data_IF_602835802965
#
_entry.id   IF_602835802965
#
_cell.length_a   1.000
_cell.length_b   1.000
_cell.length_c   1.000
_cell.angle_alpha   90.00
_cell.angle_beta   90.00
_cell.angle_gamma   90.00
#
_symmetry.space_group_name_H-M   'P 1'
#
loop_
_entity.id
_entity.type
_entity.pdbx_description
1 polymer ?
#
# COMPACT_ATOMS: atom_id res chain seq x y z
N UNK A 1 -12.95 15.89 -14.25
CA UNK A 1 -12.04 14.96 -13.20
C UNK A 1 -11.88 13.58 -14.04
N UNK A 2 -12.98 12.47 -14.20
CA UNK A 2 -13.28 11.28 -14.71
C UNK A 2 -12.45 10.84 -16.03
N UNK A 3 -12.46 11.96 -17.12
CA UNK A 3 -12.16 12.00 -17.89
C UNK A 3 -10.54 11.77 -18.03
N UNK A 4 -9.52 12.55 -17.40
CA UNK A 4 -8.54 12.90 -16.71
C UNK A 4 -7.84 11.95 -16.44
N UNK A 5 -8.63 10.99 -15.15
CA UNK A 5 -8.21 9.78 -14.64
C UNK A 5 -8.38 8.77 -15.93
N UNK A 6 -9.03 8.80 -16.55
CA UNK A 6 -8.93 7.73 -17.85
C UNK A 6 -8.08 7.62 -18.82
N UNK A 7 -7.52 8.74 -18.91
CA UNK A 7 -6.63 9.38 -20.00
C UNK A 7 -5.09 9.19 -19.41
N UNK A 8 -5.05 9.28 -18.01
CA UNK A 8 -3.96 8.51 -17.35
C UNK A 8 -3.45 7.57 -17.27
N UNK A 9 -4.62 6.67 -17.02
CA UNK A 9 -4.60 5.05 -16.38
C UNK A 9 -4.81 4.37 -18.19
N UNK A 10 -5.02 4.83 -19.46
CA UNK A 10 -4.71 4.77 -20.38
C UNK A 10 -3.13 4.80 -20.92
N UNK A 11 -2.52 5.89 -20.22
CA UNK A 11 -1.11 6.34 -20.74
C UNK A 11 -0.19 4.87 -20.03
N UNK A 12 -0.56 4.35 -18.98
CA UNK A 12 0.00 3.02 -18.16
C UNK A 12 -0.12 1.77 -18.93
N UNK A 13 -1.89 1.35 -19.51
CA UNK A 13 -2.03 0.65 -20.25
C UNK A 13 -1.56 0.49 -21.47
N UNK A 14 -1.48 1.45 -22.02
CA UNK A 14 -0.75 1.82 -23.48
C UNK A 14 1.06 1.33 -23.69
N UNK A 15 1.39 1.52 -22.35
CA UNK A 15 3.27 1.07 -22.28
C UNK A 15 3.54 0.10 -21.51
N UNK A 16 2.02 -1.05 -21.66
CA UNK A 16 2.38 -2.14 -20.98
C UNK A 16 2.48 -2.07 -19.32
N UNK A 17 2.18 -1.01 -18.79
CA UNK A 17 2.71 -1.04 -17.30
C UNK A 17 1.44 -1.14 -16.58
N UNK A 18 1.77 -1.86 -15.28
CA UNK A 18 0.76 -2.03 -14.28
C UNK A 18 0.55 -1.26 -13.55
N UNK A 19 -0.56 -0.53 -13.10
CA UNK A 19 -0.68 0.55 -11.74
C UNK A 19 -0.82 -0.49 -10.73
N UNK A 20 -0.94 0.10 -9.45
CA UNK A 20 -1.56 -0.80 -8.51
C UNK A 20 -1.55 0.64 -7.09
N UNK A 21 -2.93 0.91 -7.01
CA UNK A 21 -3.29 1.73 -5.78
C UNK A 21 -3.49 0.86 -4.62
N UNK A 22 -3.41 1.61 -3.45
CA UNK A 22 -4.23 1.14 -2.51
C UNK A 22 -6.27 1.00 -2.49
N UNK A 23 -6.99 0.37 -1.63
CA UNK A 23 -7.90 0.25 -1.75
C UNK A 23 -8.75 0.01 -0.92
N UNK A 24 -8.32 0.13 1.01
CA UNK A 24 -8.50 0.08 1.91
C UNK A 24 -10.13 0.03 2.15
N UNK A 25 -10.83 -0.65 2.49
CA UNK A 25 -11.74 -0.50 3.05
C UNK A 25 -11.87 -0.73 4.74
N UNK A 26 -10.86 -0.79 5.38
CA UNK A 26 -10.97 -1.17 6.67
C UNK A 26 -12.03 -1.77 7.16
N UNK A 27 -12.30 -3.27 6.45
CA UNK A 27 -13.41 -3.70 6.68
C UNK A 27 -13.07 -4.88 8.72
N UNK A 28 -13.35 -4.70 9.28
CA UNK A 28 -12.81 -5.85 10.47
C UNK A 28 -13.71 -6.76 10.49
N UNK A 29 -15.40 -6.36 10.55
CA UNK A 29 -16.18 -7.89 10.28
C UNK A 29 -17.02 -7.59 9.48
N UNK A 30 -17.92 -8.28 9.27
CA UNK A 30 -18.84 -8.82 8.44
C UNK A 30 -18.71 -9.35 7.15
N UNK A 31 -18.84 -8.54 6.09
CA UNK A 31 -18.87 -8.92 4.96
C UNK A 31 -17.61 -8.09 3.94
N UNK A 32 -16.93 -8.67 3.41
CA UNK A 32 -16.40 -7.80 2.37
C UNK A 32 -16.29 -8.49 0.93
N UNK A 33 -17.20 -7.89 0.04
CA UNK A 33 -16.66 -8.38 -1.67
C UNK A 33 -16.01 -7.90 -2.22
N UNK A 34 -15.06 -8.30 -3.29
CA UNK A 34 -14.04 -8.00 -3.61
C UNK A 34 -14.85 -7.04 -4.64
N UNK A 35 -15.42 -6.93 -5.47
CA UNK A 35 -15.76 -6.25 -6.56
C UNK A 35 -16.41 -4.97 -6.24
N UNK A 36 -17.16 -5.31 -5.39
CA UNK A 36 -18.62 -3.59 -4.93
C UNK A 36 -17.78 -3.11 -3.61
N UNK A 37 -17.15 -3.93 -2.79
CA UNK A 37 -16.87 -2.99 -1.73
C UNK A 37 -15.98 -1.35 -1.95
N UNK A 38 -16.58 -0.56 -1.79
CA UNK A 38 -15.96 0.80 -1.17
C UNK A 38 -14.67 0.84 -1.17
N UNK A 39 -14.13 1.53 -1.65
CA UNK A 39 -12.45 1.81 -0.84
C UNK A 39 -13.04 2.96 -0.19
N UNK A 40 -12.55 3.25 1.15
CA UNK A 40 -12.44 4.50 1.68
C UNK A 40 -10.80 5.41 1.82
N UNK A 41 -10.18 4.96 1.26
CA UNK A 41 -8.74 5.50 0.71
C UNK A 41 -8.74 6.06 -1.00
N UNK A 42 -8.60 7.42 -1.42
CA UNK A 42 -8.08 7.36 -2.44
C UNK A 42 -10.12 7.98 -3.67
N UNK A 43 -9.75 8.64 -4.33
CA UNK A 43 -10.65 8.37 -5.77
C UNK A 43 -10.33 7.98 -6.04
N UNK A 44 -9.23 7.53 -7.06
CA UNK A 44 -8.75 6.60 -8.07
C UNK A 44 -8.82 5.60 -7.94
N UNK A 45 -8.83 4.37 -6.76
CA UNK A 45 -9.12 3.56 -6.64
C UNK A 45 -10.79 3.15 -6.61
N UNK A 46 -11.70 4.02 -6.11
CA UNK A 46 -12.98 3.51 -6.26
C UNK A 46 -13.10 4.43 -8.23
N UNK A 47 -12.79 4.94 -8.55
CA UNK A 47 -12.72 5.01 -9.81
C UNK A 47 -12.12 3.59 -10.59
N UNK A 48 -11.22 3.14 -10.50
CA UNK A 48 -10.86 1.76 -11.17
C UNK A 48 -11.94 0.73 -10.54
N UNK A 49 -12.66 0.60 -9.70
CA UNK A 49 -13.66 -0.19 -9.08
C UNK A 49 -14.56 -0.31 -9.65
N UNK A 50 -15.15 1.03 -10.44
CA UNK A 50 -16.04 1.22 -10.96
C UNK A 50 -16.17 1.09 -12.57
N UNK A 51 -15.56 1.81 -13.12
CA UNK A 51 -15.07 1.61 -14.60
C UNK A 51 -13.96 0.91 -15.38
N UNK A 52 -13.51 0.17 -14.67
CA UNK A 52 -12.11 -0.35 -15.37
C UNK A 52 -12.71 -2.39 -14.93
N UNK A 53 -11.58 -2.64 -15.83
CA UNK A 53 -11.56 -4.01 -15.85
C UNK A 53 -10.05 -3.79 -14.90
N UNK A 54 -10.50 -4.95 -13.81
CA UNK A 54 -9.34 -4.93 -12.62
C UNK A 54 -8.88 -5.93 -12.00
N UNK A 55 -7.84 -6.08 -10.59
CA UNK A 55 -8.15 -6.94 -10.16
C UNK A 55 -7.88 -6.15 -8.56
N UNK A 56 -8.59 -6.87 -7.91
CA UNK A 56 -8.23 -6.90 -6.39
C UNK A 56 -8.10 -7.80 -5.43
N UNK A 57 -6.80 -7.04 -4.58
CA UNK A 57 -6.40 -8.63 -3.79
C UNK A 57 -7.53 -8.80 -2.67
N UNK A 58 -7.57 -9.66 -2.14
CA UNK A 58 -8.71 -10.05 -1.34
C UNK A 58 -8.56 -9.93 0.82
N UNK A 59 -7.69 -9.16 0.45
CA UNK A 59 -7.48 -8.73 2.39
C UNK A 59 -8.51 -7.53 2.56
N UNK A 60 -9.79 -7.67 3.41
CA UNK A 60 -10.52 -6.96 3.66
C UNK A 60 -10.26 -5.69 4.14
N UNK A 61 -9.13 -5.12 4.90
CA UNK A 61 -8.83 -3.93 5.20
C UNK A 61 -7.93 -3.37 4.70
N UNK A 62 -6.68 -3.81 3.79
CA UNK A 62 -5.64 -3.65 3.43
C UNK A 62 -5.56 -4.10 2.02
N UNK A 63 -7.10 -4.04 1.58
CA UNK A 63 -6.77 -4.52 -0.06
C UNK A 63 -6.06 -3.28 -1.48
N UNK A 64 -5.39 -3.92 -2.34
CA UNK A 64 -4.79 -3.40 -3.50
C UNK A 64 -5.45 -3.58 -4.69
N UNK A 65 -6.37 -2.23 -5.86
CA UNK A 65 -6.41 -2.32 -6.31
C UNK A 65 -5.64 -2.55 -7.61
N UNK A 66 -5.71 -3.15 -9.19
CA UNK A 66 -4.16 -2.88 -10.42
C UNK A 66 -5.03 -3.35 -11.65
N UNK A 67 -4.72 -2.30 -12.33
CA UNK A 67 -4.95 -2.52 -13.84
C UNK A 67 -3.87 -2.79 -14.59
N UNK A 68 -3.88 -3.55 -15.86
CA UNK A 68 -2.58 -3.57 -16.12
C UNK A 68 -1.86 -4.98 -16.43
N UNK A 69 -0.96 -4.95 -17.62
CA UNK A 69 -0.99 -6.54 -17.59
C UNK A 69 -0.73 -8.07 -16.67
N UNK A 70 0.41 -6.71 -15.63
CA UNK A 70 0.20 -8.19 -14.60
C UNK A 70 -0.73 -7.65 -13.66
N UNK A 71 -1.73 -7.01 -13.45
CA UNK A 71 -3.00 -7.14 -12.64
C UNK A 71 -3.19 -8.38 -11.82
N UNK A 72 -2.98 -9.61 -12.49
CA UNK A 72 -3.51 -11.04 -12.06
C UNK A 72 -2.58 -11.08 -11.11
N UNK A 73 -1.42 -10.34 -10.11
CA UNK A 73 -0.37 -10.60 -9.11
C UNK A 73 -1.10 -10.66 -7.99
N UNK A 74 -2.40 -9.55 -7.52
CA UNK A 74 -3.48 -9.08 -6.39
C UNK A 74 -3.68 -10.27 -6.21
N UNK A 75 -3.79 -11.26 -7.38
CA UNK A 75 -4.87 -12.68 -6.52
C UNK A 75 -4.26 -13.74 -6.16
N UNK A 76 -2.42 -13.69 -5.37
CA UNK A 76 -1.43 -14.24 -5.46
C UNK A 76 -0.84 -14.07 -4.41
N UNK A 77 -1.55 -12.54 -3.72
CA UNK A 77 -1.48 -12.55 -2.55
C UNK A 77 -2.08 -13.42 -1.29
N UNK A 78 -1.34 -13.67 0.04
CA UNK A 78 -1.21 -14.09 1.11
C UNK A 78 -2.70 -13.16 1.69
N UNK A 79 -3.06 -13.89 3.07
CA UNK A 79 -3.82 -13.55 3.96
C UNK A 79 -3.07 -12.55 4.86
N UNK A 80 -1.81 -12.13 4.55
CA UNK A 80 -0.92 -11.35 5.76
C UNK A 80 -0.90 -9.79 5.09
N UNK A 81 -1.83 -8.93 5.61
CA UNK A 81 -1.64 -7.68 5.06
C UNK A 81 -0.07 -7.26 4.14
N UNK A 82 0.63 -7.51 5.38
CA UNK A 82 1.84 -7.04 5.03
C UNK A 82 3.05 -7.84 5.24
N UNK A 83 2.56 -8.83 5.94
CA UNK A 83 4.05 -10.19 5.73
C UNK A 83 4.37 -11.03 4.79
N UNK A 84 5.12 -11.93 4.96
CA UNK A 84 4.88 -13.06 3.70
C UNK A 84 4.17 -13.17 2.70
N UNK A 85 4.29 -12.96 1.01
CA UNK A 85 2.97 -13.06 0.67
C UNK A 85 2.33 -11.75 0.14
N UNK A 86 2.70 -10.80 0.96
CA UNK A 86 1.68 -9.43 1.13
C UNK A 86 2.43 -8.65 -0.60
N UNK A 87 1.54 -7.85 -0.89
CA UNK A 87 1.93 -6.97 -2.08
C UNK A 87 3.35 -6.22 -2.30
N UNK A 88 4.05 -6.55 -0.81
CA UNK A 88 5.18 -5.36 -0.64
C UNK A 88 6.62 -6.61 -0.51
N UNK A 89 5.86 -7.74 -0.14
CA UNK A 89 6.98 -9.15 -0.64
C UNK A 89 7.06 -9.17 -1.65
N UNK A 90 6.25 -9.46 -3.06
CA UNK A 90 5.90 -9.74 -4.25
C UNK A 90 6.50 -8.63 -5.08
N UNK A 91 6.46 -7.29 -4.39
CA UNK A 91 7.38 -6.05 -5.91
C UNK A 91 8.43 -5.83 -5.69
N UNK A 92 9.08 -6.85 -4.74
CA UNK A 92 10.92 -6.78 -4.33
C UNK A 92 11.41 -7.60 -5.92
N UNK A 93 12.46 -6.80 -6.36
CA UNK A 93 13.06 -7.29 -7.75
C UNK A 93 11.78 -7.01 -8.71
N UNK A 94 11.30 -6.26 -8.87
CA UNK A 94 9.94 -6.17 -10.27
C UNK A 94 9.96 -5.10 -11.30
N UNK A 95 11.28 -4.42 -10.64
CA UNK A 95 11.48 -3.03 -11.78
C UNK A 95 10.07 -2.38 -11.39
N UNK A 96 9.75 -1.96 -10.51
CA UNK A 96 8.81 -1.44 -9.60
C UNK A 96 9.22 0.34 -9.25
N UNK A 97 8.13 1.32 -9.20
CA UNK A 97 8.32 2.81 -8.61
C UNK A 97 7.59 3.67 -8.09
N UNK A 98 7.38 3.60 -6.99
CA UNK A 98 6.56 4.39 -6.51
C UNK A 98 5.74 5.61 -7.15
N UNK A 99 4.65 6.32 -7.52
CA UNK A 99 4.16 7.25 -7.75
C UNK A 99 3.27 8.12 -6.98
N UNK A 100 3.50 9.21 -6.41
CA UNK A 100 3.18 10.11 -5.48
C UNK A 100 2.44 11.16 -6.24
N UNK A 101 1.17 11.81 -6.17
CA UNK A 101 0.43 13.04 -6.42
C UNK A 101 0.06 13.68 -5.48
N UNK A 102 1.08 15.27 -5.40
CA UNK A 102 0.38 15.68 -4.13
C UNK A 102 0.63 15.59 -2.64
N UNK A 103 1.71 14.40 -2.51
CA UNK A 103 1.87 13.47 -1.37
C UNK A 103 3.38 13.00 -0.97
N UNK A 104 3.28 13.82 0.46
CA UNK A 104 4.89 13.20 0.93
C UNK A 104 5.09 12.03 1.01
N UNK A 105 6.64 11.54 1.07
CA UNK A 105 6.59 10.61 1.66
C UNK A 105 6.17 9.79 2.99
N UNK A 106 5.68 10.84 3.76
CA UNK A 106 5.20 10.58 4.76
C UNK A 106 3.97 10.14 5.15
N UNK A 107 3.08 10.34 4.24
CA UNK A 107 1.90 10.23 4.32
C UNK A 107 1.40 9.33 3.20
N UNK A 108 0.81 7.98 3.76
CA UNK A 108 0.24 6.72 3.37
C UNK A 108 0.74 6.00 2.63
N UNK A 109 2.42 5.53 2.49
CA UNK A 109 3.17 4.56 2.65
C UNK A 109 3.38 3.29 3.73
N UNK A 110 2.70 2.25 3.32
CA UNK A 110 2.25 1.22 3.64
C UNK A 110 3.60 0.26 3.66
N UNK A 111 4.75 0.53 2.89
CA UNK A 111 6.01 -0.13 2.80
C UNK A 111 6.39 -0.44 4.14
N UNK A 112 6.80 0.64 5.41
CA UNK A 112 7.02 0.46 6.47
C UNK A 112 6.53 -0.21 7.26
N UNK A 113 5.08 -0.46 7.19
CA UNK A 113 4.75 -1.68 7.77
C UNK A 113 4.83 -3.23 7.60
N UNK A 114 5.07 -3.10 6.18
CA UNK A 114 5.85 -4.58 5.44
C UNK A 114 7.24 -4.94 6.65
N UNK A 115 7.77 -3.78 6.36
CA UNK A 115 9.43 -3.72 7.15
C UNK A 115 9.38 -3.49 8.88
N UNK A 116 8.46 -3.45 9.37
CA UNK A 116 7.92 -3.31 10.55
C UNK A 116 7.56 -4.86 10.99
N UNK A 117 6.76 -5.35 10.00
CA UNK A 117 6.67 -6.94 10.43
C UNK A 117 7.93 -7.94 9.82
N UNK A 118 8.09 -7.73 8.71
CA UNK A 118 9.52 -8.09 8.47
C UNK A 118 10.56 -8.28 9.72
N UNK A 119 10.81 -7.38 10.30
CA UNK A 119 11.75 -7.17 11.16
C UNK A 119 11.26 -7.09 13.03
N UNK A 120 10.04 -7.95 12.19
CA UNK A 120 9.07 -8.10 14.43
C UNK A 120 9.34 -7.01 15.22
N UNK A 121 8.89 -6.09 14.48
CA UNK A 121 8.60 -4.96 15.55
C UNK A 121 7.89 -4.96 17.06
N UNK A 122 8.69 -4.58 17.82
CA UNK A 122 8.44 -5.10 19.33
C UNK A 122 6.85 -4.61 19.87
N UNK A 123 7.08 -3.08 18.88
CA UNK A 123 5.54 -2.58 19.78
C UNK A 123 3.82 -3.14 18.64
N UNK A 124 4.68 -3.91 18.02
CA UNK A 124 3.31 -4.41 16.99
C UNK A 124 3.19 -6.04 17.42
N UNK A 125 1.84 -6.55 17.04
CA UNK A 125 1.29 -8.00 17.20
C UNK A 125 0.52 -8.48 15.98
N UNK A 126 0.77 -9.76 15.43
CA UNK A 126 -0.44 -10.33 14.39
C UNK A 126 -2.05 -10.37 15.15
N UNK A 127 -2.87 -9.49 14.58
CA UNK A 127 -3.86 -9.99 15.17
C UNK A 127 -5.06 -10.72 13.51
N UNK A 128 -5.90 -11.40 14.17
CA UNK A 128 -6.88 -12.30 13.14
C UNK A 128 -8.04 -11.53 12.92
N UNK A 129 -8.32 -11.14 11.88
CA UNK A 129 -9.78 -10.79 11.74
C UNK A 129 -10.57 -11.55 10.93
N UNK A 130 -11.75 -12.10 11.22
CA UNK A 130 -13.01 -12.79 10.87
C UNK A 130 -13.78 -12.76 9.87
N UNK A 131 -13.30 -11.52 8.85
CA UNK A 131 -13.89 -10.81 7.81
C UNK A 131 -14.43 -12.11 6.60
N UNK A 132 -16.01 -11.92 6.58
CA UNK A 132 -15.69 -12.77 5.19
C UNK A 132 -15.55 -12.25 4.14
N UNK A 133 -14.74 -12.70 2.94
CA UNK A 133 -14.58 -12.22 1.93
C UNK A 133 -15.32 -13.15 0.83
N UNK A 134 -15.90 -12.23 -0.46
CA UNK A 134 -16.59 -12.55 -1.42
C UNK A 134 -16.15 -12.29 -2.85
N UNK A 135 -15.95 -12.96 -3.46
CA UNK A 135 -15.91 -12.40 -5.02
C UNK A 135 -16.78 -13.18 -5.86
N UNK A 136 -17.44 -12.09 -6.40
CA UNK A 136 -19.04 -12.34 -7.18
C UNK A 136 -19.45 -13.77 -6.43
N UNK A 137 -20.49 -13.12 -5.52
CA UNK A 137 -20.97 -14.15 -4.05
C UNK A 137 -20.41 -15.29 -3.88
N UNK A 138 -19.30 -15.35 -4.60
CA UNK A 138 -18.59 -17.05 -4.18
C UNK A 138 -17.69 -16.55 -2.68
N UNK A 139 -17.86 -17.67 -1.82
CA UNK A 139 -16.56 -17.62 -0.66
C UNK A 139 -15.07 -17.75 -0.82
N UNK A 140 -14.31 -16.59 -0.36
CA UNK A 140 -12.84 -16.77 -0.89
C UNK A 140 -12.14 -17.19 0.37
N UNK A 141 -12.71 -17.13 1.46
CA UNK A 141 -12.14 -17.18 2.97
C UNK A 141 -12.32 -15.94 4.13
N UNK A 142 -11.73 -16.10 5.17
CA UNK A 142 -11.86 -15.48 6.28
C UNK A 142 -10.13 -15.69 6.84
N UNK A 143 -10.14 -14.85 8.25
CA UNK A 143 -8.86 -15.33 9.24
C UNK A 143 -8.09 -14.56 8.31
N UNK A 144 -7.98 -13.28 8.17
CA UNK A 144 -6.93 -12.33 7.20
C UNK A 144 -6.65 -11.56 8.34
N UNK A 145 -5.37 -11.04 8.48
CA UNK A 145 -4.03 -10.88 9.49
C UNK A 145 -3.34 -10.21 9.49
N UNK A 146 -3.56 -8.81 9.93
CA UNK A 146 -2.63 -7.89 9.89
C UNK A 146 -1.45 -7.28 10.83
N UNK A 147 -0.30 -7.29 11.01
CA UNK A 147 -0.02 -6.32 11.87
C UNK A 147 -0.10 -4.89 12.87
N UNK A 148 -0.61 -5.47 13.75
CA UNK A 148 -1.58 -4.25 14.24
C UNK A 148 -0.23 -3.56 16.22
N UNK A 149 -1.11 -2.44 16.18
CA UNK A 149 -0.21 -1.55 17.18
C UNK A 149 -0.42 -2.71 18.73
N UNK A 150 -0.08 -2.41 19.40
CA UNK A 150 0.29 -3.06 20.57
C UNK A 150 -0.73 -2.41 22.16
N UNK A 151 -0.75 -1.08 22.05
CA UNK A 151 -1.12 0.09 22.66
C UNK A 151 -1.44 1.13 21.46
N UNK A 152 -3.00 1.50 21.67
CA UNK A 152 -3.39 2.84 20.75
C UNK A 152 -3.21 3.82 21.54
N UNK A 153 -2.91 4.19 22.43
CA UNK A 153 -2.38 4.80 23.22
C UNK A 153 -1.28 5.21 23.53
N UNK A 154 -0.25 5.14 23.18
CA UNK A 154 1.22 5.09 23.09
C UNK A 154 0.96 6.13 21.28
N UNK A 155 1.88 7.01 22.06
CA UNK A 155 1.96 8.44 20.55
C UNK A 155 3.06 8.07 19.56
N UNK A 156 2.16 6.80 18.98
CA UNK A 156 3.30 6.78 17.98
C UNK A 156 1.70 7.63 16.79
N UNK A 157 3.12 8.22 16.17
CA UNK A 157 1.85 9.35 15.41
C UNK A 157 1.48 8.77 14.11
N UNK A 158 0.34 8.83 14.02
CA UNK A 158 -0.23 7.59 12.59
C UNK A 158 0.48 8.38 11.54
N UNK A 159 1.72 7.04 11.17
CA UNK A 159 2.27 7.44 9.79
C UNK A 159 3.43 8.35 9.59
N UNK A 160 4.29 8.49 10.96
CA UNK A 160 5.02 9.79 10.92
C UNK A 160 6.30 8.99 10.60
N UNK A 161 6.53 8.97 8.68
CA UNK A 161 7.94 8.77 8.21
C UNK A 161 9.06 10.13 8.76
N UNK A 162 9.25 10.77 10.03
CA UNK A 162 9.63 12.32 10.10
C UNK A 162 11.36 11.99 10.35
N UNK A 163 11.30 10.61 11.14
CA UNK A 163 12.64 10.35 11.18
C UNK A 163 13.19 10.00 10.07
N UNK A 164 12.79 9.05 9.47
CA UNK A 164 12.99 8.10 8.47
C UNK A 164 13.45 9.42 7.32
N UNK A 165 12.21 9.90 6.87
CA UNK A 165 11.76 10.87 6.08
C UNK A 165 13.40 12.35 5.82
N UNK A 166 13.64 12.66 7.29
CA UNK A 166 14.28 13.14 7.90
C UNK A 166 16.24 12.84 7.00
N UNK A 167 16.57 11.59 7.10
CA UNK A 167 17.44 10.61 6.22
C UNK A 167 17.73 10.35 5.65
N UNK A 168 16.42 10.53 4.56
CA UNK A 168 16.30 9.96 3.27
C UNK A 168 15.82 10.87 2.55
N UNK A 169 15.81 12.23 2.35
CA UNK A 169 14.94 13.52 1.60
C UNK A 169 15.83 13.82 0.60
N UNK A 170 17.40 13.65 0.98
CA UNK A 170 18.75 14.02 0.27
C UNK A 170 19.00 12.61 -0.60
N UNK A 171 18.49 11.87 -0.82
CA UNK A 171 18.62 9.88 -1.36
C UNK A 171 18.39 10.84 -2.93
N UNK A 172 19.63 10.32 -4.23
CA UNK A 172 19.63 11.06 -5.43
C UNK A 172 18.08 10.26 -6.08
N UNK A 173 18.07 9.06 -6.29
CA UNK A 173 16.90 8.21 -6.54
C UNK A 173 15.31 8.69 -6.13
N UNK A 174 15.25 9.76 -5.59
CA UNK A 174 13.78 11.09 -5.49
C UNK A 174 13.62 11.86 -6.59
N UNK A 175 13.29 11.92 -7.58
CA UNK A 175 12.73 12.18 -8.90
C UNK A 175 11.38 13.47 -8.38
N UNK A 176 11.61 14.53 -8.08
CA UNK A 176 10.24 15.82 -7.97
C UNK A 176 10.10 16.84 -9.27
N UNK A 177 8.65 16.56 -9.89
CA UNK A 177 8.48 17.43 -10.86
C UNK A 177 7.07 17.96 -10.40
N UNK A 178 7.27 19.35 -10.63
CA UNK A 178 5.62 20.34 -10.04
C UNK A 178 5.30 20.90 -11.85
N UNK A 179 3.93 20.31 -11.70
CA UNK A 179 3.15 20.46 -12.86
C UNK A 179 2.53 21.74 -12.64
N UNK A 180 2.02 23.05 -12.60
CA UNK A 180 1.02 23.96 -11.80
C UNK A 180 1.16 23.74 -10.59
N UNK A 181 -0.33 23.34 -10.21
CA UNK A 181 -0.35 22.67 -9.00
C UNK A 181 0.02 21.34 -8.43
N UNK A 182 0.31 20.42 -9.42
CA UNK A 182 0.61 18.94 -9.27
C UNK A 182 1.94 18.88 -8.76
N UNK A 183 2.14 18.33 -7.66
CA UNK A 183 3.28 18.09 -7.70
C UNK A 183 3.43 16.43 -7.70
N UNK A 184 4.60 15.68 -8.37
CA UNK A 184 4.66 14.38 -8.59
C UNK A 184 6.20 14.20 -7.97
N UNK A 185 6.44 13.53 -7.09
CA UNK A 185 7.16 12.28 -6.34
C UNK A 185 7.24 11.04 -7.20
N UNK A 186 8.79 10.44 -7.37
CA UNK A 186 8.47 8.84 -8.16
C UNK A 186 9.96 8.37 -7.37
N UNK A 187 9.94 7.34 -7.06
CA UNK A 187 11.67 6.76 -6.86
C UNK A 187 11.21 5.36 -6.69
N UNK A 188 12.36 4.50 -7.27
CA UNK A 188 12.57 2.74 -7.56
C UNK A 188 11.93 2.26 -6.47
N UNK A 189 11.42 1.40 -5.95
CA UNK A 189 10.18 0.31 -5.20
C UNK A 189 11.76 0.08 -4.46
N UNK A 190 12.86 -0.64 -5.10
CA UNK A 190 13.81 -1.50 -4.13
C UNK A 190 15.00 -0.67 -3.76
N UNK A 191 15.79 0.61 -4.10
CA UNK A 191 16.45 1.08 -3.54
C UNK A 191 15.48 1.84 -2.05
N UNK A 192 14.62 2.34 -2.12
CA UNK A 192 13.59 2.83 -1.29
C UNK A 192 13.39 1.54 -0.41
N UNK A 193 12.86 0.55 -0.37
CA UNK A 193 12.80 -0.79 0.39
C UNK A 193 14.32 -0.88 1.13
N UNK A 194 14.94 -1.30 0.29
CA UNK A 194 16.77 -1.58 1.03
C UNK A 194 16.97 -0.30 2.11
N UNK A 195 16.63 0.89 2.14
CA UNK A 195 16.94 2.49 2.65
C UNK A 195 16.08 1.93 4.09
N UNK A 196 15.22 1.45 4.04
CA UNK A 196 14.11 1.70 5.02
C UNK A 196 14.56 0.60 5.69
N UNK A 197 14.91 -0.71 5.20
CA UNK A 197 15.15 -1.82 5.88
C UNK A 197 16.01 -1.64 6.86
N UNK A 198 17.20 -1.23 6.07
CA UNK A 198 18.54 -0.61 7.10
C UNK A 198 18.39 0.46 8.11
N UNK A 199 17.61 1.31 7.60
CA UNK A 199 17.15 2.64 9.04
C UNK A 199 16.39 1.51 10.24
N UNK A 200 15.34 0.57 10.27
CA UNK A 200 14.74 0.07 10.77
C UNK A 200 15.73 -0.70 11.62
N UNK A 201 16.55 -1.66 11.03
CA UNK A 201 17.81 -2.57 11.45
C UNK A 201 18.48 -1.76 12.25
N UNK A 202 18.79 -0.73 11.94
CA UNK A 202 19.73 0.17 13.09
C UNK A 202 19.33 1.67 14.54
N UNK A 203 18.00 1.48 13.75
CA UNK A 203 17.01 1.46 14.90
C UNK A 203 15.65 1.50 14.35
N UNK A 204 14.95 0.08 15.67
CA UNK A 204 13.91 -0.14 15.11
C UNK A 204 12.90 0.82 15.84
N UNK A 205 13.13 1.83 16.35
CA UNK A 205 12.24 2.62 16.85
C UNK A 205 12.10 3.90 15.47
N UNK A 206 12.63 4.07 14.29
CA UNK A 206 12.65 4.97 13.31
C UNK A 206 11.58 5.57 12.64
N UNK A 207 10.20 4.21 13.10
CA UNK A 207 8.92 4.78 12.58
C UNK A 207 8.33 5.21 13.69
N UNK A 208 8.55 5.63 15.32
CA UNK A 208 8.07 5.63 15.74
C UNK A 208 8.26 7.29 16.34
N UNK A 209 7.18 8.19 16.40
CA UNK A 209 7.21 9.25 17.20
C UNK A 209 8.37 9.41 18.49
N UNK A 210 9.14 9.62 18.62
CA UNK A 210 9.99 10.09 19.95
C UNK A 210 8.76 11.02 21.15
N UNK A 211 8.50 10.38 21.94
CA UNK A 211 7.87 11.02 23.32
C UNK A 211 8.32 12.30 23.39
#
# INVERSE_FOLDING_TARGET
PEKEVKNFLNLFKNKGITCITPAFSYTTKGKFDVNITKSKVGFLSNFIIKNEKFERSFHPMFSFVAIGRNRKLLKKLGKSAFGKNSLHSKLLNKNCCFLNFNRTLIKGNTLMHHIEQKNKAKYRFEKVFKTKVYKNKIFMGDNYKAFVRKNMNLNYSLGTFDKAYKKLKNKKYFFKKKIKNLEILTYPYDDFYYDLDNLFKKNSNIFIKAQ
#
